data_IF_628579057102
#
_entry.id   IF_628579057102
#
_cell.length_a   1.000
_cell.length_b   1.000
_cell.length_c   1.000
_cell.angle_alpha   90.00
_cell.angle_beta   90.00
_cell.angle_gamma   90.00
#
_symmetry.space_group_name_H-M   'P 1'
#
loop_
_entity.id
_entity.type
_entity.pdbx_description
1 polymer ?
#
# COMPACT_ATOMS: atom_id res chain seq x y z
N UNK A 1 -6.43 -21.01 31.56
CA UNK A 1 -7.31 -20.06 31.19
C UNK A 1 -6.48 -18.94 30.77
N UNK A 2 -6.42 -18.79 29.16
CA UNK A 2 -6.19 -17.62 28.83
C UNK A 2 -6.89 -16.42 28.15
N UNK A 3 -7.14 -15.59 28.88
CA UNK A 3 -7.91 -14.29 28.58
C UNK A 3 -7.29 -13.69 27.16
N UNK A 4 -7.91 -13.76 26.01
CA UNK A 4 -8.00 -12.49 24.43
C UNK A 4 -7.89 -11.05 24.88
N UNK A 5 -6.95 -10.44 25.13
CA UNK A 5 -7.09 -8.79 24.96
C UNK A 5 -7.46 -8.39 23.77
N UNK A 6 -9.04 -8.21 23.02
CA UNK A 6 -9.26 -7.84 21.60
C UNK A 6 -9.01 -6.31 22.52
N UNK A 7 -7.78 -5.68 21.79
CA UNK A 7 -7.73 -3.99 21.79
C UNK A 7 -8.10 -3.82 20.62
N UNK A 8 -9.17 -3.35 20.64
CA UNK A 8 -10.46 -2.72 19.41
C UNK A 8 -9.39 -1.40 19.88
N UNK A 9 -8.65 -0.85 19.09
CA UNK A 9 -7.41 0.30 18.53
C UNK A 9 -8.62 1.31 17.60
N UNK A 10 -9.30 2.34 18.28
CA UNK A 10 -9.89 3.18 17.36
C UNK A 10 -8.93 4.14 16.58
N UNK A 11 -8.77 3.05 15.29
CA UNK A 11 -8.13 3.96 14.36
C UNK A 11 -9.00 5.26 13.76
N UNK A 12 -9.12 6.59 14.09
CA UNK A 12 -9.64 7.41 13.77
C UNK A 12 -9.50 7.71 11.96
N UNK A 13 -10.08 7.30 11.28
CA UNK A 13 -10.31 6.96 9.99
C UNK A 13 -10.95 8.43 9.78
N UNK A 14 -9.86 8.89 8.98
CA UNK A 14 -9.47 10.46 8.87
C UNK A 14 -10.13 10.47 7.41
N UNK A 15 -11.26 10.66 6.74
CA UNK A 15 -11.56 11.35 5.31
C UNK A 15 -10.80 12.56 4.77
N UNK A 16 -9.98 12.10 4.22
CA UNK A 16 -9.38 13.04 3.33
C UNK A 16 -9.95 13.08 1.74
N UNK A 17 -11.25 13.81 1.85
CA UNK A 17 -11.46 13.73 0.07
C UNK A 17 -10.67 14.80 -1.01
N UNK A 18 -9.31 14.13 -1.59
CA UNK A 18 -8.47 15.03 -2.46
C UNK A 18 -9.31 14.91 -3.44
N UNK A 19 -10.12 16.25 -3.86
CA UNK A 19 -10.18 16.62 -5.08
C UNK A 19 -8.94 17.01 -5.31
N UNK A 20 -8.86 16.21 -6.92
CA UNK A 20 -7.77 16.52 -7.53
C UNK A 20 -8.14 18.13 -8.22
N UNK A 21 -8.24 19.18 -7.74
CA UNK A 21 -9.00 20.43 -8.16
C UNK A 21 -7.51 20.87 -8.22
N UNK A 22 -7.44 21.30 -9.96
CA UNK A 22 -5.80 22.24 -10.38
C UNK A 22 -5.78 23.03 -10.04
N UNK A 23 -6.03 23.97 -8.78
CA UNK A 23 -5.74 25.25 -8.32
C UNK A 23 -5.53 25.44 -7.04
N UNK A 24 -3.57 24.70 -6.72
CA UNK A 24 -2.55 25.53 -5.84
C UNK A 24 -1.19 24.55 -6.48
N UNK A 25 -1.07 24.45 -7.29
CA UNK A 25 0.40 24.55 -8.26
C UNK A 25 1.42 24.96 -7.41
N UNK A 26 1.55 24.46 -5.71
CA UNK A 26 2.84 24.24 -5.39
C UNK A 26 3.72 23.63 -6.87
N UNK A 27 4.84 24.20 -7.41
CA UNK A 27 5.29 23.96 -8.08
C UNK A 27 6.77 23.45 -7.67
N UNK A 28 6.02 21.86 -7.46
CA UNK A 28 7.20 20.84 -7.01
C UNK A 28 7.49 19.95 -8.07
N UNK A 29 8.12 20.75 -9.22
CA UNK A 29 8.48 20.27 -10.28
C UNK A 29 9.34 21.63 -10.85
N UNK A 30 9.81 22.34 -10.24
CA UNK A 30 11.21 22.86 -10.60
C UNK A 30 12.06 21.65 -11.21
N UNK A 31 11.92 21.52 -12.71
CA UNK A 31 12.28 19.94 -13.57
C UNK A 31 13.91 20.58 -13.28
N UNK A 32 14.56 20.23 -12.14
CA UNK A 32 15.83 20.63 -11.90
C UNK A 32 15.96 20.28 -13.18
N UNK A 33 16.91 20.30 -14.05
CA UNK A 33 17.71 19.98 -15.25
C UNK A 33 18.95 19.54 -14.26
N UNK A 34 18.64 18.37 -14.34
CA UNK A 34 20.46 17.24 -13.91
C UNK A 34 21.45 17.51 -14.79
N UNK A 35 22.29 18.08 -14.26
CA UNK A 35 23.28 17.85 -15.68
C UNK A 35 23.89 16.20 -16.10
N UNK A 36 24.21 16.43 -16.91
CA UNK A 36 24.97 14.82 -17.65
C UNK A 36 25.91 14.50 -16.67
N UNK A 37 26.67 15.29 -15.93
CA UNK A 37 27.49 14.24 -14.90
C UNK A 37 27.09 13.54 -13.81
N UNK A 38 25.57 13.69 -13.90
CA UNK A 38 24.71 12.98 -12.63
C UNK A 38 24.77 11.53 -13.38
N UNK A 39 24.58 11.46 -14.36
CA UNK A 39 23.92 10.45 -15.59
C UNK A 39 26.23 9.32 -15.67
N UNK A 40 26.64 10.04 -14.96
CA UNK A 40 28.10 9.25 -15.69
C UNK A 40 28.32 8.41 -14.64
N UNK A 41 29.01 7.60 -15.27
CA UNK A 41 29.47 6.37 -13.91
C UNK A 41 30.68 7.04 -12.90
N UNK A 42 30.83 7.48 -12.03
CA UNK A 42 31.77 7.42 -10.83
C UNK A 42 32.61 6.43 -10.31
N UNK A 43 33.76 6.88 -9.58
CA UNK A 43 34.66 5.41 -9.52
C UNK A 43 33.89 5.41 -7.93
N UNK A 44 33.13 5.55 -7.44
CA UNK A 44 32.08 5.46 -6.33
C UNK A 44 31.30 4.62 -6.86
N UNK A 45 30.80 4.87 -7.64
CA UNK A 45 29.71 3.71 -8.32
C UNK A 45 30.59 2.47 -8.54
N UNK A 46 31.48 2.47 -9.05
CA UNK A 46 32.63 1.40 -9.31
C UNK A 46 32.60 0.51 -8.07
N UNK A 47 32.93 1.24 -7.01
CA UNK A 47 33.66 0.53 -5.43
C UNK A 47 32.27 0.16 -5.33
N UNK A 48 30.78 0.41 -5.04
CA UNK A 48 29.83 0.25 -4.71
C UNK A 48 29.34 -0.99 -4.98
N UNK A 49 29.22 -1.07 -6.74
CA UNK A 49 29.05 -2.16 -6.99
C UNK A 49 30.08 -3.71 -6.77
N UNK A 50 31.07 -3.24 -6.99
CA UNK A 50 32.57 -4.17 -6.87
C UNK A 50 32.30 -4.02 -5.40
N UNK A 51 31.47 -3.80 -4.17
CA UNK A 51 31.23 -4.67 -2.93
C UNK A 51 31.00 -6.03 -3.30
N UNK A 52 31.32 -7.37 -2.49
CA UNK A 52 31.09 -8.31 -2.72
C UNK A 52 29.62 -8.28 -1.80
N UNK A 53 28.38 -8.46 -2.81
CA UNK A 53 27.23 -8.87 -2.13
C UNK A 53 27.30 -9.56 -0.72
N UNK A 54 27.14 -8.71 0.46
CA UNK A 54 27.93 -9.41 1.91
C UNK A 54 26.88 -10.76 2.01
N UNK A 55 27.48 -11.54 1.85
CA UNK A 55 27.45 -13.21 2.25
C UNK A 55 26.29 -13.54 2.58
N UNK A 56 25.23 -12.88 2.50
CA UNK A 56 23.93 -13.36 2.64
C UNK A 56 23.55 -14.63 2.11
N UNK A 57 23.74 -15.13 0.59
CA UNK A 57 23.25 -16.13 0.01
C UNK A 57 24.01 -17.48 0.24
N UNK A 58 25.12 -17.14 1.30
CA UNK A 58 25.95 -18.22 1.72
C UNK A 58 25.53 -18.54 2.96
N UNK A 59 24.45 -18.27 4.18
CA UNK A 59 24.18 -18.42 5.15
C UNK A 59 22.82 -19.43 5.21
N UNK A 60 22.67 -20.91 5.69
CA UNK A 60 21.09 -21.64 5.33
C UNK A 60 20.93 -20.49 6.14
N UNK A 61 19.57 -19.68 5.53
CA UNK A 61 18.24 -19.36 6.63
C UNK A 61 17.54 -19.96 7.08
N UNK A 62 17.75 -20.37 8.35
CA UNK A 62 17.21 -21.56 9.38
C UNK A 62 15.53 -21.04 9.39
N UNK A 63 14.20 -22.09 9.70
CA UNK A 63 13.18 -21.64 9.91
C UNK A 63 13.11 -20.51 11.18
N UNK A 64 13.89 -20.26 12.27
CA UNK A 64 14.30 -19.40 13.22
C UNK A 64 14.67 -17.97 12.66
N UNK A 65 15.61 -17.77 11.43
CA UNK A 65 15.66 -16.51 11.18
C UNK A 65 14.67 -15.90 10.42
N UNK A 66 13.89 -16.69 9.58
CA UNK A 66 12.80 -16.70 8.72
C UNK A 66 11.24 -16.17 9.36
N UNK A 67 11.00 -16.51 10.88
CA UNK A 67 10.49 -15.99 11.76
C UNK A 67 10.86 -14.73 12.55
N UNK A 68 12.21 -14.57 12.61
CA UNK A 68 12.43 -13.47 13.02
C UNK A 68 12.46 -12.25 12.32
N UNK A 69 12.69 -12.54 11.02
CA UNK A 69 12.49 -11.81 9.64
C UNK A 69 10.98 -11.28 9.66
N UNK A 70 10.26 -12.34 9.65
CA UNK A 70 9.05 -12.27 9.18
C UNK A 70 8.36 -10.84 10.75
N UNK A 71 8.42 -11.26 11.88
CA UNK A 71 8.17 -10.33 13.33
C UNK A 71 8.86 -9.33 13.28
N UNK A 72 10.09 -9.19 12.68
CA UNK A 72 10.75 -7.75 12.40
C UNK A 72 9.72 -6.60 11.94
N UNK A 73 9.66 -7.60 10.63
CA UNK A 73 8.60 -6.76 9.31
C UNK A 73 7.72 -6.85 9.64
N UNK A 74 6.57 -7.35 10.67
CA UNK A 74 5.53 -7.16 10.89
C UNK A 74 5.47 -5.93 11.85
N UNK A 75 6.25 -6.27 13.23
CA UNK A 75 6.36 -4.51 14.25
C UNK A 75 6.89 -3.29 13.41
N UNK A 76 7.50 -3.39 12.33
CA UNK A 76 7.77 -2.41 11.96
C UNK A 76 6.51 -1.35 11.34
N UNK A 77 5.31 -2.03 10.47
CA UNK A 77 4.59 -1.47 9.78
C UNK A 77 3.20 -1.64 10.88
N UNK A 78 2.87 -0.47 11.27
CA UNK A 78 2.02 -0.51 12.53
C UNK A 78 0.65 0.48 11.58
N UNK A 79 0.76 0.76 10.23
CA UNK A 79 -0.42 1.27 9.68
C UNK A 79 -0.06 0.72 7.80
N UNK A 80 -1.41 0.61 7.47
CA UNK A 80 -1.74 0.61 6.21
C UNK A 80 -2.77 1.50 5.57
N UNK A 81 -1.52 2.58 4.78
CA UNK A 81 -2.55 3.75 3.89
C UNK A 81 -2.88 3.19 2.28
N UNK A 82 -4.24 3.02 2.28
CA UNK A 82 -4.78 2.55 1.11
C UNK A 82 -5.77 3.99 0.15
N UNK A 83 -5.57 3.57 -0.81
CA UNK A 83 -5.96 4.63 -1.64
C UNK A 83 -6.43 4.27 -2.96
N UNK A 84 -8.16 4.43 -2.98
CA UNK A 84 -9.10 4.05 -3.85
C UNK A 84 -9.04 5.39 -4.49
N UNK A 85 -8.79 4.81 -5.94
CA UNK A 85 -8.95 5.34 -7.13
C UNK A 85 -9.78 5.43 -7.71
N UNK A 86 -11.22 6.12 -7.99
CA UNK A 86 -12.16 6.14 -8.57
C UNK A 86 -12.27 6.54 -10.14
N UNK A 87 -13.36 6.21 -11.13
CA UNK A 87 -13.10 6.13 -12.30
C UNK A 87 -13.28 7.94 -12.52
N UNK A 88 -13.88 8.52 -11.92
CA UNK A 88 -14.11 10.04 -11.88
C UNK A 88 -13.07 10.88 -11.51
N UNK A 89 -11.76 9.77 -11.86
CA UNK A 89 -10.68 10.38 -11.14
C UNK A 89 -10.19 10.85 -9.77
N UNK A 90 -10.95 10.73 -9.05
CA UNK A 90 -11.33 10.90 -7.35
C UNK A 90 -10.40 9.80 -6.84
N UNK A 91 -9.73 10.64 -5.64
CA UNK A 91 -8.94 9.15 -4.83
C UNK A 91 -9.45 9.75 -3.47
N UNK A 92 -9.53 8.91 -2.91
CA UNK A 92 -10.08 8.29 -1.14
C UNK A 92 -8.92 7.76 -0.75
N UNK A 93 -8.23 8.17 0.31
CA UNK A 93 -7.33 8.15 1.13
C UNK A 93 -8.08 7.53 2.57
N UNK A 94 -7.27 6.33 2.89
CA UNK A 94 -8.15 5.71 4.30
C UNK A 94 -6.92 4.78 5.17
N UNK A 95 -6.58 4.95 6.24
CA UNK A 95 -5.94 4.17 6.97
C UNK A 95 -6.27 3.12 7.62
N UNK A 96 -5.94 2.01 7.68
CA UNK A 96 -6.36 0.75 8.15
C UNK A 96 -4.94 0.09 8.81
N UNK A 97 -5.69 -0.92 9.89
CA UNK A 97 -4.59 -2.02 10.61
C UNK A 97 -4.12 -2.70 9.68
N UNK A 98 -2.72 -3.28 9.30
CA UNK A 98 -2.13 -4.12 8.72
C UNK A 98 -2.84 -5.78 9.00
N UNK A 99 -3.89 -6.19 10.29
CA UNK A 99 -4.64 -7.07 10.25
C UNK A 99 -5.74 -7.50 10.20
N UNK A 100 -6.18 -5.94 9.58
CA UNK A 100 -7.77 -5.68 9.46
C UNK A 100 -7.90 -6.65 8.08
N UNK A 101 -9.38 -7.07 7.88
CA UNK A 101 -9.52 -7.51 6.93
C UNK A 101 -9.66 -6.56 5.91
N UNK A 102 -9.23 -7.28 4.57
CA UNK A 102 -10.69 -6.57 2.90
C UNK A 102 -12.02 -6.23 3.16
N UNK A 103 -12.53 -6.77 4.03
CA UNK A 103 -13.94 -6.85 4.06
C UNK A 103 -14.38 -5.21 4.82
N UNK A 104 -13.22 -4.74 6.05
CA UNK A 104 -13.01 -3.65 6.25
C UNK A 104 -13.00 -1.79 5.29
N UNK A 105 -12.30 -2.43 4.32
CA UNK A 105 -11.80 -1.41 3.05
C UNK A 105 -13.43 -1.48 2.26
N UNK A 106 -14.24 -2.37 2.15
CA UNK A 106 -15.48 -2.51 1.40
C UNK A 106 -16.68 -1.79 1.91
N UNK A 107 -16.85 -2.08 3.58
CA UNK A 107 -17.54 -1.50 4.39
C UNK A 107 -17.34 -0.09 4.63
N UNK A 108 -16.12 0.52 4.19
CA UNK A 108 -16.02 2.01 4.53
C UNK A 108 -16.29 2.53 2.77
N UNK A 109 -16.13 1.53 1.88
CA UNK A 109 -16.47 1.88 0.41
C UNK A 109 -17.89 2.05 0.57
N UNK A 110 -18.47 1.37 0.90
CA UNK A 110 -20.10 1.36 1.15
C UNK A 110 -20.54 2.69 1.61
N UNK A 111 -19.85 3.11 2.41
CA UNK A 111 -20.46 4.64 3.22
C UNK A 111 -20.05 6.05 2.51
N UNK A 112 -18.67 5.80 1.66
CA UNK A 112 -18.04 6.98 0.86
C UNK A 112 -18.30 7.23 -0.56
N UNK A 113 -19.01 5.77 -0.94
CA UNK A 113 -19.68 5.56 -2.03
C UNK A 113 -20.91 6.56 -2.49
N UNK A 114 -21.20 7.57 -3.92
CA UNK A 114 -22.50 8.75 -3.18
C UNK A 114 -23.83 7.19 -3.81
N UNK A 115 -23.61 6.61 -4.38
CA UNK A 115 -24.60 5.71 -5.21
C UNK A 115 -24.25 4.32 -4.38
N UNK A 116 -24.55 4.30 -3.22
CA UNK A 116 -24.63 2.24 -2.60
C UNK A 116 -25.77 1.32 -3.66
N UNK A 117 -26.36 2.01 -4.45
CA UNK A 117 -27.38 1.31 -4.91
C UNK A 117 -26.65 0.78 -6.43
N UNK A 118 -25.50 0.79 -6.88
CA UNK A 118 -24.68 0.25 -7.91
C UNK A 118 -23.73 -0.16 -7.21
N UNK A 119 -23.42 -1.65 -7.43
CA UNK A 119 -22.15 -2.32 -7.78
C UNK A 119 -21.24 -2.20 -8.21
N UNK A 120 -20.15 -2.29 -7.40
CA UNK A 120 -19.00 -2.06 -7.20
C UNK A 120 -17.73 -3.15 -7.06
N UNK A 121 -16.67 -2.90 -7.80
CA UNK A 121 -15.38 -3.82 -7.31
C UNK A 121 -14.33 -3.15 -7.78
N UNK A 122 -13.24 -3.71 -6.82
CA UNK A 122 -11.94 -3.29 -6.39
C UNK A 122 -10.95 -4.03 -6.57
N UNK A 123 -9.80 -3.60 -7.79
CA UNK A 123 -8.87 -4.56 -8.49
C UNK A 123 -7.43 -3.39 -8.39
N UNK A 124 -6.32 -4.45 -8.25
CA UNK A 124 -5.27 -3.67 -8.62
C UNK A 124 -4.86 -3.74 -10.10
N UNK A 125 -3.87 -3.28 -10.77
CA UNK A 125 -3.19 -2.91 -11.50
C UNK A 125 -1.83 -2.79 -11.32
N UNK A 126 -0.84 -3.00 -12.44
CA UNK A 126 -1.10 -3.39 -13.85
C UNK A 126 -1.39 -4.96 -14.37
N UNK A 127 -1.24 -5.98 -13.81
CA UNK A 127 -2.17 -6.85 -14.09
C UNK A 127 -3.61 -6.81 -13.03
N UNK A 128 -4.44 -6.72 -13.94
CA UNK A 128 -5.72 -6.33 -13.52
C UNK A 128 -6.55 -7.80 -12.56
N UNK A 129 -6.15 -7.44 -11.10
CA UNK A 129 -6.24 -8.45 -10.43
C UNK A 129 -7.58 -8.02 -9.28
N UNK A 130 -8.81 -8.32 -9.68
CA UNK A 130 -10.01 -8.09 -8.51
C UNK A 130 -9.56 -8.72 -7.37
N UNK A 131 -10.56 -7.77 -6.37
CA UNK A 131 -10.03 -8.07 -4.97
C UNK A 131 -11.21 -9.36 -4.58
N UNK A 132 -11.06 -10.40 -4.76
CA UNK A 132 -12.21 -11.29 -4.38
C UNK A 132 -12.44 -11.75 -3.05
N UNK A 133 -10.86 -12.17 -2.68
CA UNK A 133 -11.01 -12.70 -0.81
C UNK A 133 -11.31 -11.16 -0.09
N UNK A 134 -12.91 -11.74 0.62
CA UNK A 134 -12.96 -10.11 1.55
C UNK A 134 -12.08 -10.76 3.29
N UNK A 135 -11.84 -12.01 3.32
CA UNK A 135 -11.48 -12.72 4.37
C UNK A 135 -10.42 -12.50 4.60
N UNK A 136 -9.19 -11.81 3.70
CA UNK A 136 -7.58 -11.76 3.69
C UNK A 136 -7.83 -10.82 4.18
N UNK A 137 -6.25 -10.36 4.91
CA UNK A 137 -5.77 -9.26 5.51
C UNK A 137 -5.26 -8.36 4.71
N UNK A 138 -4.57 -6.68 4.77
CA UNK A 138 -4.14 -6.04 4.35
C UNK A 138 -2.57 -6.82 4.17
N UNK A 139 -2.09 -7.31 5.57
CA UNK A 139 -0.64 -7.65 4.92
C UNK A 139 -0.52 -8.89 4.57
N UNK A 140 -1.18 -10.04 3.84
CA UNK A 140 -1.35 -11.07 3.75
C UNK A 140 -1.28 -10.77 1.80
N UNK A 141 -2.92 -9.55 2.02
CA UNK A 141 -3.11 -9.07 0.32
C UNK A 141 -1.82 -8.12 -0.51
N UNK A 142 -0.65 -7.96 0.36
CA UNK A 142 0.55 -7.07 0.68
C UNK A 142 -0.22 -5.40 0.11
N UNK A 143 -1.07 -4.94 0.76
CA UNK A 143 -1.24 -3.83 0.59
C UNK A 143 -0.57 -2.67 1.61
N UNK A 144 0.14 -3.30 2.61
CA UNK A 144 0.64 -2.96 2.88
C UNK A 144 2.58 -2.24 2.88
N UNK A 145 3.32 -1.16 3.24
CA UNK A 145 2.31 -0.27 4.28
C UNK A 145 1.47 0.74 3.67
N UNK A 146 1.40 0.50 2.10
CA UNK A 146 0.56 1.18 1.05
C UNK A 146 -0.35 1.07 -0.02
N UNK A 147 -1.42 1.30 -0.46
CA UNK A 147 -1.76 0.26 -2.03
C UNK A 147 -2.36 1.38 -2.47
N UNK A 148 -2.08 1.64 -3.92
CA UNK A 148 -3.25 2.04 -4.73
C UNK A 148 -4.25 0.98 -4.98
N UNK A 149 -5.52 1.08 -4.87
CA UNK A 149 -6.46 0.24 -5.67
C UNK A 149 -7.53 0.94 -6.02
N UNK A 150 -7.95 0.26 -7.54
CA UNK A 150 -8.96 1.44 -8.42
C UNK A 150 -10.43 0.66 -7.69
N UNK A 151 -11.23 1.06 -8.09
CA UNK A 151 -12.87 1.41 -7.80
C UNK A 151 -13.61 1.38 -9.04
N UNK A 152 -14.49 0.30 -9.84
CA UNK A 152 -14.63 -0.11 -11.17
C UNK A 152 -16.60 -0.02 -10.32
N UNK A 153 -17.13 0.65 -11.35
CA UNK A 153 -18.74 1.01 -11.22
C UNK A 153 -19.43 -0.17 -12.22
N UNK A 154 -20.36 -1.27 -11.68
CA UNK A 154 -21.04 -2.32 -13.22
C UNK A 154 -20.70 -3.78 -12.52
N UNK A 155 -21.13 -5.05 -13.15
CA UNK A 155 -21.12 -6.20 -12.47
C UNK A 155 -19.35 -6.17 -13.27
N UNK A 156 -19.30 -7.32 -12.63
CA UNK A 156 -17.73 -7.79 -13.37
C UNK A 156 -17.92 -8.70 -14.41
N UNK A 157 -18.14 -8.33 -15.51
CA UNK A 157 -17.89 -9.39 -16.69
C UNK A 157 -16.72 -10.82 -17.03
#
# INVERSE_FOLDING_TARGET
MTADVSSSGSFKRRRLIGAVDHTASIDRTANIEENDEFYDFTPEDYYRIQRPRQQEDKLLKTQKIREAEDAKRRSTITKAVIRVRFPDNRTVEATFHPADKIQSLLDYMRKVVARPELPFCLFTAPPKQVTREMSQDFYSAGFVPGAVVHLTYGVPN
#
